data_IF_788135936299
#
_entry.id   IF_788135936299
#
_cell.length_a   1.000
_cell.length_b   1.000
_cell.length_c   1.000
_cell.angle_alpha   90.00
_cell.angle_beta   90.00
_cell.angle_gamma   90.00
#
_symmetry.space_group_name_H-M   'P 1'
#
loop_
_entity.id
_entity.type
_entity.pdbx_description
1 polymer ?
#
# COMPACT_ATOMS: atom_id res chain seq x y z
N UNK A 1 3.64 -23.36 -4.69
CA UNK A 1 2.49 -22.61 -4.92
C UNK A 1 2.71 -20.96 -4.88
N UNK A 2 1.71 -20.32 -5.27
CA UNK A 2 0.82 -18.77 -5.00
C UNK A 2 -0.41 -19.16 -4.53
N UNK A 3 -0.77 -18.40 -3.15
CA UNK A 3 -1.88 -18.16 -2.63
C UNK A 3 -2.62 -17.43 -2.10
N UNK A 4 -3.43 -16.98 -1.59
CA UNK A 4 -4.14 -16.14 -0.68
C UNK A 4 -4.90 -16.61 0.69
N UNK A 5 -5.28 -15.69 1.47
CA UNK A 5 -5.78 -16.12 2.42
C UNK A 5 -6.53 -15.06 2.59
N UNK A 6 -8.29 -15.28 3.15
CA UNK A 6 -8.69 -13.85 3.77
C UNK A 6 -8.93 -12.96 5.19
N UNK A 7 -9.22 -12.22 5.79
CA UNK A 7 -9.40 -11.61 6.39
C UNK A 7 -10.13 -13.12 7.81
N UNK A 8 -10.67 -13.63 7.23
CA UNK A 8 -11.57 -14.53 7.58
C UNK A 8 -10.88 -15.81 7.94
N UNK A 9 -9.43 -15.92 7.60
CA UNK A 9 -8.49 -17.27 7.50
C UNK A 9 -9.28 -18.53 5.85
N UNK A 10 -9.87 -17.87 5.29
CA UNK A 10 -10.47 -18.37 3.77
C UNK A 10 -8.75 -19.09 3.11
N UNK A 11 -8.74 -19.60 3.17
CA UNK A 11 -7.39 -20.04 1.68
C UNK A 11 -7.38 -20.29 0.46
N UNK A 12 -7.09 -19.85 -0.50
CA UNK A 12 -7.09 -20.45 -1.69
C UNK A 12 -6.14 -20.47 -2.61
N UNK A 13 -5.95 -21.18 -3.45
CA UNK A 13 -4.39 -21.08 -4.00
C UNK A 13 -5.24 -20.49 -5.85
N UNK A 14 -4.10 -19.43 -5.79
CA UNK A 14 -3.69 -18.57 -7.15
C UNK A 14 -3.70 -19.26 -8.14
N UNK A 15 -1.80 -19.95 -8.31
CA UNK A 15 -0.91 -20.50 -8.97
C UNK A 15 -0.48 -21.75 -8.47
N UNK A 16 -0.70 -23.09 -9.29
CA UNK A 16 0.37 -24.00 -8.56
C UNK A 16 1.36 -23.97 -9.72
N UNK A 17 2.60 -23.95 -9.24
CA UNK A 17 4.57 -24.45 -10.16
C UNK A 17 4.49 -25.28 -10.73
N UNK A 18 4.75 -25.89 -11.58
CA UNK A 18 5.11 -27.00 -12.60
C UNK A 18 6.05 -27.17 -12.23
N UNK A 19 7.52 -26.94 -12.04
CA UNK A 19 8.77 -26.79 -11.23
C UNK A 19 9.52 -27.31 -12.18
N UNK A 20 9.30 -26.38 -13.57
CA UNK A 20 9.81 -26.99 -14.91
C UNK A 20 10.27 -25.72 -15.52
N UNK A 21 8.77 -24.80 -16.21
CA UNK A 21 9.13 -24.07 -17.26
C UNK A 21 8.49 -22.12 -16.54
N UNK A 22 7.75 -23.10 -15.23
CA UNK A 22 7.21 -21.74 -14.52
C UNK A 22 8.27 -21.57 -13.08
N UNK A 23 9.30 -22.57 -13.37
CA UNK A 23 10.01 -22.58 -11.65
C UNK A 23 9.46 -23.05 -10.70
N UNK A 24 10.27 -23.51 -9.72
CA UNK A 24 10.35 -23.79 -8.78
C UNK A 24 11.24 -23.64 -7.13
N UNK A 25 10.65 -23.80 -6.08
CA UNK A 25 10.79 -23.24 -4.77
C UNK A 25 10.40 -21.62 -4.54
N UNK A 26 9.44 -20.97 -4.95
CA UNK A 26 8.75 -19.90 -4.56
C UNK A 26 9.23 -19.50 -3.34
N UNK A 27 10.27 -18.87 -2.75
CA UNK A 27 11.17 -18.55 -1.66
C UNK A 27 10.96 -17.70 -1.11
N UNK A 28 10.50 -16.30 -1.98
CA UNK A 28 10.18 -14.78 -1.20
C UNK A 28 9.06 -14.33 -1.49
N UNK A 29 8.53 -13.41 -0.55
CA UNK A 29 7.39 -12.69 -0.86
C UNK A 29 6.85 -12.22 -2.11
N UNK A 30 5.59 -11.52 -2.39
CA UNK A 30 4.69 -11.20 -3.46
C UNK A 30 5.07 -10.10 -3.34
N UNK A 31 5.33 -9.17 -4.23
CA UNK A 31 4.73 -7.70 -4.16
C UNK A 31 3.84 -7.11 -5.74
N UNK A 32 2.85 -7.09 -4.76
CA UNK A 32 1.68 -6.53 -5.27
C UNK A 32 2.02 -4.67 -6.25
N UNK A 33 1.92 -4.77 -7.50
CA UNK A 33 2.39 -4.02 -7.97
C UNK A 33 1.11 -2.72 -8.94
N UNK A 34 1.72 -1.57 -9.05
CA UNK A 34 0.76 -0.53 -9.64
C UNK A 34 -0.49 -1.11 -10.64
N UNK A 35 -0.06 -2.35 -11.15
CA UNK A 35 -0.90 -2.79 -12.45
C UNK A 35 -1.97 -3.74 -11.34
N UNK A 36 -1.50 -4.23 -10.16
CA UNK A 36 -2.83 -5.03 -9.93
C UNK A 36 -2.35 -6.56 -9.44
N UNK A 37 -1.10 -6.89 -10.29
CA UNK A 37 -0.47 -8.17 -10.56
C UNK A 37 0.51 -8.47 -9.35
N UNK A 38 0.70 -9.24 -9.10
CA UNK A 38 1.57 -9.94 -8.13
C UNK A 38 2.37 -10.22 -8.92
N UNK A 39 3.88 -9.91 -8.54
CA UNK A 39 4.86 -10.50 -9.09
C UNK A 39 6.35 -11.41 -7.98
N UNK A 40 7.02 -12.14 -8.73
CA UNK A 40 7.57 -12.97 -7.26
C UNK A 40 8.46 -13.37 -8.03
N UNK A 41 9.43 -14.09 -7.17
CA UNK A 41 11.03 -14.74 -8.29
C UNK A 41 10.66 -16.78 -7.28
N UNK A 42 11.13 -17.25 -8.14
CA UNK A 42 11.43 -18.96 -7.86
C UNK A 42 13.40 -19.29 -7.76
N UNK A 43 13.99 -20.21 -7.14
CA UNK A 43 15.27 -20.37 -6.57
C UNK A 43 15.60 -21.52 -7.81
N UNK A 44 14.44 -21.87 -8.24
CA UNK A 44 14.55 -23.70 -8.81
C UNK A 44 16.10 -24.51 -8.64
N UNK A 45 16.06 -24.74 -7.80
CA UNK A 45 17.51 -25.42 -7.19
C UNK A 45 17.62 -26.81 -8.28
N UNK A 46 16.59 -27.22 -9.28
CA UNK A 46 17.03 -28.46 -10.01
C UNK A 46 16.98 -28.23 -11.34
N UNK A 47 16.59 -27.37 -11.75
CA UNK A 47 16.44 -27.43 -13.37
C UNK A 47 17.29 -25.87 -13.90
N UNK A 48 17.63 -25.06 -13.25
CA UNK A 48 18.17 -24.03 -13.53
C UNK A 48 18.49 -22.57 -12.56
N UNK A 49 18.78 -21.31 -12.28
CA UNK A 49 19.13 -20.61 -11.81
C UNK A 49 18.20 -19.79 -11.17
N UNK A 50 16.74 -20.42 -11.32
CA UNK A 50 15.91 -19.36 -10.71
C UNK A 50 14.83 -18.37 -11.88
N UNK A 51 13.50 -17.67 -11.64
CA UNK A 51 12.52 -17.13 -12.31
C UNK A 51 11.87 -16.11 -11.70
N UNK A 52 11.87 -15.10 -12.84
CA UNK A 52 10.75 -13.92 -12.12
C UNK A 52 9.65 -13.97 -12.88
N UNK A 53 8.44 -13.81 -12.10
CA UNK A 53 7.20 -14.75 -13.05
C UNK A 53 6.07 -13.33 -12.14
N UNK A 54 5.14 -13.02 -13.17
CA UNK A 54 3.93 -12.03 -12.91
C UNK A 54 2.93 -13.12 -12.56
N UNK A 55 1.84 -12.86 -11.74
CA UNK A 55 0.22 -14.01 -11.89
C UNK A 55 -1.01 -12.58 -11.64
N UNK A 56 -1.68 -13.04 -12.28
CA UNK A 56 -3.29 -11.78 -11.85
C UNK A 56 -3.45 -12.73 -10.72
N UNK A 57 -4.60 -12.44 -9.73
CA UNK A 57 -5.37 -12.64 -8.69
C UNK A 57 -6.38 -13.38 -8.78
N UNK A 58 -6.51 -13.62 -10.55
CA UNK A 58 -7.09 -14.50 -11.20
C UNK A 58 -6.40 -16.06 -11.08
N UNK A 59 -5.18 -15.93 -11.14
CA UNK A 59 -4.16 -17.05 -11.84
C UNK A 59 -3.55 -17.09 -12.89
N UNK A 60 -3.66 -15.85 -13.75
CA UNK A 60 -3.22 -15.82 -15.19
C UNK A 60 -1.73 -15.87 -14.78
N UNK A 61 -0.70 -16.59 -15.16
CA UNK A 61 0.46 -16.76 -15.07
C UNK A 61 1.61 -16.73 -16.11
N UNK A 62 2.67 -15.78 -16.01
CA UNK A 62 3.81 -15.77 -16.96
C UNK A 62 5.40 -15.27 -16.27
N UNK A 63 6.19 -16.35 -17.11
CA UNK A 63 7.12 -15.87 -16.34
C UNK A 63 7.91 -14.98 -17.26
N UNK A 64 8.70 -14.30 -16.63
CA UNK A 64 8.89 -12.83 -17.71
C UNK A 64 10.73 -13.03 -17.22
N UNK A 65 11.04 -13.58 -16.74
CA UNK A 65 12.64 -13.75 -16.71
C UNK A 65 12.71 -15.44 -16.02
N UNK A 66 13.70 -16.04 -17.15
CA UNK A 66 14.74 -16.89 -16.57
C UNK A 66 16.42 -16.74 -16.32
N UNK A 67 16.93 -16.99 -15.35
CA UNK A 67 18.20 -16.67 -14.94
C UNK A 67 18.78 -18.03 -15.58
N UNK A 68 19.59 -17.94 -15.91
CA UNK A 68 20.48 -18.94 -17.52
C UNK A 68 21.74 -19.25 -16.95
N UNK A 69 22.23 -20.45 -17.21
CA UNK A 69 23.80 -20.76 -16.32
C UNK A 69 25.29 -20.24 -17.65
N UNK A 70 25.11 -19.77 -18.08
CA UNK A 70 26.25 -19.17 -19.03
C UNK A 70 26.80 -18.07 -18.47
N UNK A 71 27.87 -18.37 -17.76
CA UNK A 71 28.86 -17.37 -17.28
C UNK A 71 27.90 -16.48 -15.93
N UNK A 72 26.75 -16.35 -15.41
CA UNK A 72 26.26 -16.11 -14.34
C UNK A 72 26.25 -14.45 -14.58
N UNK A 73 26.19 -13.70 -15.52
CA UNK A 73 26.40 -12.23 -15.89
C UNK A 73 25.22 -11.56 -15.21
N UNK A 74 24.42 -12.25 -15.41
CA UNK A 74 23.10 -11.24 -14.55
C UNK A 74 22.22 -12.20 -13.48
N UNK A 75 23.36 -13.31 -12.61
CA UNK A 75 23.41 -13.77 -11.74
C UNK A 75 22.04 -15.08 -11.61
N UNK A 76 22.03 -15.20 -10.77
CA UNK A 76 21.38 -16.74 -10.48
C UNK A 76 20.83 -16.54 -8.96
N UNK A 77 20.09 -17.68 -8.44
CA UNK A 77 19.18 -18.08 -7.22
C UNK A 77 18.44 -16.59 -6.72
N UNK A 78 17.36 -15.89 -7.20
CA UNK A 78 17.19 -14.61 -6.98
C UNK A 78 16.29 -15.26 -5.31
N UNK A 79 16.60 -14.65 -4.50
CA UNK A 79 16.10 -15.32 -3.08
C UNK A 79 14.91 -14.13 -2.21
N UNK A 80 15.35 -12.54 -2.84
CA UNK A 80 14.87 -11.82 -2.07
C UNK A 80 13.20 -11.45 -2.89
N UNK A 81 12.05 -10.80 -2.59
CA UNK A 81 11.54 -9.84 -2.34
C UNK A 81 11.85 -9.16 -3.69
N UNK A 82 10.68 -8.92 -4.84
CA UNK A 82 10.47 -7.49 -5.56
C UNK A 82 10.11 -6.60 -4.81
N UNK A 83 11.19 -5.05 -5.31
CA UNK A 83 9.96 -4.31 -4.34
C UNK A 83 10.12 -3.56 -6.00
N UNK A 84 8.71 -2.39 -5.87
CA UNK A 84 8.19 -1.43 -7.14
C UNK A 84 9.24 -0.28 -6.73
N UNK A 85 9.91 0.13 -7.61
CA UNK A 85 10.52 1.70 -6.91
C UNK A 85 9.50 2.71 -7.94
N UNK A 86 9.61 3.70 -7.57
CA UNK A 86 8.57 4.75 -7.83
C UNK A 86 9.09 5.11 -9.24
N UNK A 87 9.97 4.73 -10.31
CA UNK A 87 10.32 4.83 -11.44
C UNK A 87 9.39 4.09 -12.13
N UNK A 88 8.82 2.80 -11.59
CA UNK A 88 8.03 1.98 -12.47
C UNK A 88 8.73 0.42 -12.64
N UNK A 89 9.82 0.68 -11.87
CA UNK A 89 10.89 -0.86 -12.56
C UNK A 89 11.00 -1.82 -11.02
N UNK A 90 10.61 -2.75 -11.83
CA UNK A 90 10.57 -4.33 -9.94
C UNK A 90 12.40 -3.91 -10.24
N UNK A 91 12.40 -4.12 -9.16
CA UNK A 91 13.84 -4.83 -8.58
C UNK A 91 14.15 -5.22 -7.41
N UNK A 92 15.09 -6.37 -7.83
CA UNK A 92 15.68 -7.30 -6.94
C UNK A 92 17.24 -8.18 -6.77
N UNK A 93 17.22 -8.83 -5.93
CA UNK A 93 18.86 -9.26 -6.04
C UNK A 93 18.85 -10.78 -6.34
N UNK A 94 20.05 -11.59 -6.64
CA UNK A 94 20.19 -12.69 -7.17
C UNK A 94 21.36 -12.74 -5.70
N UNK A 95 21.42 -14.32 -5.56
CA UNK A 95 22.27 -15.03 -4.83
C UNK A 95 23.84 -15.37 -5.39
N UNK A 96 23.79 -15.69 -6.22
CA UNK A 96 25.02 -16.05 -7.06
C UNK A 96 25.33 -14.80 -8.21
N UNK A 97 26.52 -15.16 -8.82
CA UNK A 97 26.59 -14.22 -10.23
C UNK A 97 27.36 -12.86 -10.11
N UNK A 98 27.16 -12.12 -10.96
CA UNK A 98 28.21 -10.81 -11.11
C UNK A 98 29.79 -10.84 -11.63
N UNK A 99 30.61 -10.34 -11.47
CA UNK A 99 31.73 -9.74 -11.66
C UNK A 99 32.68 -10.59 -10.66
N UNK A 100 32.94 -11.72 -11.47
CA UNK A 100 33.82 -13.10 -11.17
C UNK A 100 35.38 -12.36 -10.60
N UNK A 101 35.59 -11.06 -10.91
CA UNK A 101 37.00 -10.68 -10.69
C UNK A 101 37.51 -10.20 -9.45
N UNK A 102 35.95 -9.80 -8.68
CA UNK A 102 36.42 -10.19 -7.28
C UNK A 102 36.59 -10.84 -6.01
N UNK A 103 37.19 -11.79 -6.78
CA UNK A 103 37.13 -13.27 -6.08
C UNK A 103 36.08 -13.74 -4.78
N UNK A 104 34.66 -13.10 -5.23
CA UNK A 104 33.98 -14.14 -4.26
C UNK A 104 32.96 -14.69 -5.00
N UNK A 105 32.80 -16.42 -4.22
CA UNK A 105 32.08 -17.58 -4.70
C UNK A 105 31.07 -17.98 -3.56
N UNK A 106 29.97 -18.45 -4.17
CA UNK A 106 29.26 -18.81 -3.02
C UNK A 106 29.31 -20.37 -3.69
N UNK A 107 28.98 -20.98 -2.44
CA UNK A 107 29.19 -22.45 -2.62
C UNK A 107 27.63 -22.95 -2.67
N UNK A 108 26.80 -23.54 -3.16
CA UNK A 108 25.38 -24.28 -2.98
C UNK A 108 25.39 -25.79 -3.36
N UNK A 109 24.57 -26.09 -2.99
CA UNK A 109 24.57 -27.50 -2.76
C UNK A 109 23.00 -28.07 -3.36
N UNK A 110 23.11 -27.89 -5.09
CA UNK A 110 21.65 -28.15 -6.16
C UNK A 110 21.86 -29.36 -6.11
N UNK A 111 20.90 -30.45 -5.45
CA UNK A 111 21.00 -32.04 -5.49
C UNK A 111 22.04 -32.66 -4.57
N UNK A 112 22.67 -32.19 -3.22
CA UNK A 112 23.42 -32.50 -2.47
C UNK A 112 24.31 -32.82 -2.60
N UNK A 113 25.33 -32.07 -3.82
CA UNK A 113 26.45 -32.02 -4.27
C UNK A 113 26.77 -30.58 -4.40
N UNK A 114 28.04 -30.13 -3.93
CA UNK A 114 28.49 -28.81 -3.83
C UNK A 114 28.93 -28.08 -4.78
N UNK A 115 28.15 -27.18 -5.82
CA UNK A 115 28.72 -26.21 -6.44
C UNK A 115 29.07 -25.25 -6.50
N UNK A 116 30.55 -24.58 -6.75
CA UNK A 116 30.92 -22.96 -6.65
C UNK A 116 30.39 -22.71 -7.84
N UNK A 117 29.88 -21.29 -6.94
CA UNK A 117 29.34 -20.20 -7.95
C UNK A 117 30.34 -18.87 -8.08
N UNK A 118 30.23 -18.45 -9.29
CA UNK A 118 31.28 -16.85 -9.00
C UNK A 118 30.79 -16.06 -8.91
N UNK A 119 31.23 -14.74 -7.98
CA UNK A 119 30.52 -14.00 -7.81
C UNK A 119 29.56 -13.71 -6.72
N UNK A 120 29.11 -12.37 -5.85
CA UNK A 120 28.54 -11.88 -4.93
C UNK A 120 26.93 -11.91 -4.90
N UNK A 121 26.40 -11.97 -5.93
CA UNK A 121 25.09 -11.80 -6.41
C UNK A 121 25.09 -10.30 -7.20
N UNK A 122 23.70 -10.13 -8.01
CA UNK A 122 23.34 -9.26 -8.43
C UNK A 122 22.33 -8.11 -8.07
N UNK A 123 22.35 -7.18 -8.55
CA UNK A 123 21.67 -5.95 -8.06
C UNK A 123 20.98 -5.82 -9.64
N UNK A 124 19.22 -6.17 -9.41
CA UNK A 124 19.26 -6.22 -10.94
C UNK A 124 17.68 -5.40 -10.81
N UNK A 125 17.30 -4.86 -12.11
CA UNK A 125 16.10 -4.15 -12.41
C UNK A 125 15.23 -4.64 -13.44
N UNK A 126 13.47 -4.92 -13.92
CA UNK A 126 12.88 -5.39 -14.88
C UNK A 126 12.24 -4.23 -14.85
N UNK A 127 12.02 -4.04 -16.34
CA UNK A 127 10.90 -3.78 -16.65
C UNK A 127 9.80 -4.48 -17.66
N UNK A 128 8.44 -3.85 -16.67
CA UNK A 128 7.56 -5.32 -17.06
C UNK A 128 6.64 -3.89 -17.66
N UNK A 129 6.68 -2.81 -17.99
CA UNK A 129 5.33 -2.00 -18.79
C UNK A 129 5.14 -0.79 -17.83
N UNK A 130 4.75 -0.96 -16.33
CA UNK A 130 4.64 -0.22 -15.25
C UNK A 130 5.48 1.45 -15.76
N UNK A 131 4.37 2.52 -15.57
CA UNK A 131 4.71 3.83 -15.38
C UNK A 131 5.10 4.04 -14.43
N UNK A 132 5.96 5.31 -13.56
CA UNK A 132 6.46 5.96 -12.69
C UNK A 132 5.30 6.40 -11.91
N UNK A 133 5.38 6.58 -10.82
CA UNK A 133 4.12 6.92 -9.75
C UNK A 133 4.67 7.41 -8.37
N UNK A 134 3.75 7.79 -7.71
CA UNK A 134 4.34 8.29 -6.26
C UNK A 134 3.79 7.25 -5.12
N UNK A 135 4.75 7.32 -4.15
CA UNK A 135 4.39 6.61 -2.99
C UNK A 135 4.55 7.43 -1.64
N UNK A 136 3.23 7.11 -0.85
CA UNK A 136 2.87 8.30 0.37
C UNK A 136 3.57 7.63 1.63
N UNK A 137 4.06 8.61 2.86
CA UNK A 137 4.67 8.32 4.14
C UNK A 137 4.86 9.28 4.94
N UNK A 138 3.58 9.13 5.84
CA UNK A 138 2.58 7.63 5.90
C UNK A 138 1.67 8.00 4.88
N UNK A 139 0.76 6.82 4.72
CA UNK A 139 -0.37 6.54 3.70
C UNK A 139 -1.62 7.13 4.90
N UNK A 140 -1.38 7.71 6.06
CA UNK A 140 -3.37 8.26 6.81
C UNK A 140 -2.34 9.19 7.25
N UNK A 141 -3.49 10.14 7.82
CA UNK A 141 -3.00 11.04 8.80
C UNK A 141 -4.24 12.26 8.64
N UNK A 142 -4.33 12.91 9.63
CA UNK A 142 -5.28 14.13 9.82
C UNK A 142 -5.08 15.16 9.01
N UNK A 143 -6.39 16.40 8.56
CA UNK A 143 -6.04 17.38 8.14
C UNK A 143 -5.28 18.82 9.19
N UNK A 144 -4.13 19.22 8.06
CA UNK A 144 -2.97 19.74 8.47
C UNK A 144 -1.56 18.95 8.71
N UNK A 145 -1.47 17.86 8.69
CA UNK A 145 -0.55 16.85 8.78
C UNK A 145 0.57 17.02 7.71
N UNK A 146 1.43 16.74 8.24
CA UNK A 146 2.64 16.93 7.27
C UNK A 146 2.87 15.09 6.44
N UNK A 147 2.81 15.33 5.69
CA UNK A 147 3.42 13.80 5.07
C UNK A 147 4.12 13.70 3.51
N UNK A 148 5.35 13.00 3.72
CA UNK A 148 6.60 12.76 2.31
C UNK A 148 5.79 12.05 1.20
N UNK A 149 6.12 12.51 0.03
CA UNK A 149 5.53 12.27 -1.22
C UNK A 149 7.08 11.66 -1.82
N UNK A 150 7.47 10.21 -2.42
CA UNK A 150 8.25 9.92 -2.64
C UNK A 150 7.62 9.65 -4.57
N UNK A 151 9.09 10.14 -5.01
CA UNK A 151 8.51 10.19 -6.66
C UNK A 151 10.00 10.37 -7.26
N UNK A 152 9.65 10.41 -8.58
CA UNK A 152 10.68 10.73 -9.87
C UNK A 152 10.39 12.57 -10.44
N UNK A 153 11.46 13.02 -10.50
CA UNK A 153 11.64 13.99 -11.77
C UNK A 153 10.42 15.47 -11.18
N UNK A 154 10.97 15.82 -9.36
CA UNK A 154 10.17 16.65 -8.83
C UNK A 154 10.80 17.95 -9.21
N UNK A 155 10.38 19.15 -9.13
CA UNK A 155 10.68 20.80 -9.60
C UNK A 155 9.51 21.38 -8.41
N UNK A 156 10.38 22.44 -8.38
CA UNK A 156 9.93 23.81 -7.52
C UNK A 156 8.69 23.73 -7.96
N UNK A 157 8.23 23.52 -8.99
CA UNK A 157 6.74 24.08 -9.85
C UNK A 157 5.95 22.35 -9.67
N UNK A 158 6.60 21.95 -8.84
CA UNK A 158 5.56 20.59 -8.52
C UNK A 158 4.57 20.73 -7.68
N UNK A 159 2.78 20.26 -8.08
CA UNK A 159 1.87 20.79 -8.03
C UNK A 159 1.40 19.32 -7.04
N UNK A 160 1.05 19.53 -5.92
CA UNK A 160 0.75 18.17 -5.40
C UNK A 160 -0.64 18.43 -4.80
N UNK A 161 -1.96 17.70 -5.42
CA UNK A 161 -3.16 17.30 -4.84
C UNK A 161 -3.80 16.41 -4.16
N UNK A 162 -4.83 16.31 -2.72
CA UNK A 162 -4.94 15.10 -2.24
C UNK A 162 -6.65 15.18 -2.50
N UNK A 163 -7.00 14.07 -3.83
CA UNK A 163 -8.61 13.89 -4.34
C UNK A 163 -8.67 15.44 -4.61
N UNK A 164 -7.66 16.02 -5.57
CA UNK A 164 -8.24 17.21 -6.66
C UNK A 164 -7.62 18.21 -5.30
N UNK A 165 -7.83 18.20 -4.68
CA UNK A 165 -7.78 19.28 -3.30
C UNK A 165 -6.02 19.77 -3.40
N UNK A 166 -5.76 21.12 -3.73
CA UNK A 166 -4.40 21.14 -3.75
C UNK A 166 -3.53 21.46 -2.41
N UNK A 167 -2.50 20.88 -2.15
CA UNK A 167 -1.41 20.86 -1.12
C UNK A 167 -0.96 21.85 -1.15
N UNK A 168 -0.45 22.76 -0.07
CA UNK A 168 0.58 23.29 0.48
C UNK A 168 1.91 22.03 0.55
N UNK A 169 3.05 22.89 -0.39
CA UNK A 169 4.08 21.66 -0.27
C UNK A 169 5.93 22.44 -0.49
N UNK A 170 6.26 21.46 -0.36
CA UNK A 170 7.66 21.95 -0.61
C UNK A 170 8.68 20.87 -0.77
N UNK A 171 9.25 21.21 -1.90
CA UNK A 171 10.00 19.99 -2.95
C UNK A 171 11.08 19.85 -2.40
N UNK A 172 11.78 18.93 -1.65
CA UNK A 172 13.62 18.78 -1.34
C UNK A 172 14.19 17.62 -2.24
N UNK A 173 14.23 17.96 -3.55
CA UNK A 173 14.91 17.28 -4.28
C UNK A 173 14.32 16.46 -5.21
N UNK A 174 14.91 15.95 -6.31
CA UNK A 174 13.75 15.61 -7.46
C UNK A 174 13.23 14.46 -7.11
N UNK A 175 13.08 13.70 -6.17
CA UNK A 175 12.55 12.38 -5.86
C UNK A 175 11.89 12.53 -4.38
N UNK A 176 11.65 13.68 -3.70
CA UNK A 176 11.16 13.69 -2.34
C UNK A 176 10.42 15.03 -2.27
N UNK A 177 8.72 15.04 -2.32
CA UNK A 177 8.12 16.23 -1.67
C UNK A 177 7.45 15.97 -0.13
N UNK A 178 7.64 17.40 0.79
CA UNK A 178 6.74 17.44 1.95
C UNK A 178 5.55 17.96 1.64
N UNK A 179 4.78 17.43 2.09
CA UNK A 179 2.95 18.07 1.39
C UNK A 179 2.33 18.10 3.07
N UNK A 180 1.48 19.23 3.17
CA UNK A 180 0.39 18.92 4.26
C UNK A 180 -0.79 18.72 3.81
N UNK A 181 -1.56 17.95 4.35
CA UNK A 181 -2.92 17.25 3.99
C UNK A 181 -4.12 18.34 4.49
N UNK A 182 -4.49 18.83 3.29
CA UNK A 182 -5.84 20.20 3.09
C UNK A 182 -6.72 19.74 3.60
N UNK A 183 -7.57 21.35 4.24
CA UNK A 183 -9.07 20.99 4.81
C UNK A 183 -9.65 20.31 3.49
N UNK A 184 -10.81 19.82 4.33
CA UNK A 184 -11.71 19.12 3.14
C UNK A 184 -11.50 17.83 2.05
N UNK A 185 -10.04 17.72 2.52
CA UNK A 185 -9.69 16.38 1.50
C UNK A 185 -10.44 15.20 2.25
N UNK A 186 -10.68 14.57 0.76
CA UNK A 186 -11.40 13.19 1.06
C UNK A 186 -10.29 12.24 1.08
N UNK A 187 -10.53 11.00 1.70
CA UNK A 187 -9.66 9.82 1.52
C UNK A 187 -9.67 9.17 0.13
N UNK A 188 -8.66 9.42 -0.54
CA UNK A 188 -8.11 8.78 -2.29
C UNK A 188 -7.23 8.85 -2.50
N UNK A 189 -7.11 9.13 -3.95
CA UNK A 189 -5.58 9.09 -4.45
C UNK A 189 -5.31 10.65 -4.42
N UNK A 190 -3.26 10.57 -4.14
CA UNK A 190 -2.86 11.75 -4.40
C UNK A 190 -2.06 11.97 -5.26
N UNK A 191 -2.14 13.17 -6.23
CA UNK A 191 -1.41 13.56 -7.74
C UNK A 191 -0.11 14.40 -7.98
N UNK A 192 0.60 14.01 -8.61
CA UNK A 192 1.85 15.21 -8.49
C UNK A 192 2.09 15.72 -9.39
N UNK A 193 1.28 16.51 -10.22
CA UNK A 193 1.82 17.07 -11.70
C UNK A 193 3.21 17.91 -11.54
N UNK A 194 4.36 17.68 -12.58
CA UNK A 194 5.17 18.52 -13.08
C UNK A 194 5.75 18.89 -14.14
N UNK A 195 5.24 20.12 -14.80
CA UNK A 195 5.37 20.27 -16.34
C UNK A 195 3.70 19.56 -17.07
N UNK A 196 3.74 18.83 -17.61
CA UNK A 196 2.96 18.09 -18.53
C UNK A 196 2.66 16.52 -18.06
N UNK A 197 3.30 16.30 -17.22
CA UNK A 197 3.15 14.96 -16.34
C UNK A 197 2.74 14.82 -15.09
N UNK A 198 1.86 14.04 -14.67
CA UNK A 198 0.65 13.28 -13.46
C UNK A 198 1.00 12.44 -13.37
N UNK A 199 1.75 12.14 -12.12
CA UNK A 199 1.70 11.39 -11.31
C UNK A 199 0.94 10.62 -10.09
N UNK A 200 0.02 9.59 -10.30
CA UNK A 200 -0.68 9.04 -9.20
C UNK A 200 0.18 8.46 -8.43
N UNK A 201 -0.27 8.69 -6.94
CA UNK A 201 0.15 7.47 -5.72
C UNK A 201 -0.20 6.08 -5.92
N UNK A 202 0.60 4.91 -5.51
CA UNK A 202 0.07 3.90 -6.10
C UNK A 202 -0.90 2.89 -4.57
N UNK A 203 -1.23 3.92 -3.79
CA UNK A 203 -1.99 3.25 -2.66
C UNK A 203 -2.93 5.03 -2.37
N UNK A 204 -4.20 5.01 -2.14
CA UNK A 204 -4.93 5.96 -1.46
C UNK A 204 -4.43 6.67 -0.24
N UNK A 205 -4.23 7.82 -0.51
CA UNK A 205 -4.26 8.14 0.82
C UNK A 205 -5.56 8.27 2.04
N UNK A 206 -4.93 7.74 3.12
CA UNK A 206 -6.31 7.97 4.00
C UNK A 206 -6.80 8.46 5.39
N UNK A 207 -7.89 9.85 5.10
CA UNK A 207 -8.23 10.88 6.00
C UNK A 207 -8.80 10.67 7.38
N UNK A 208 -7.94 10.51 8.01
CA UNK A 208 -8.80 10.06 9.66
C UNK A 208 -8.71 11.30 10.26
N UNK A 209 -10.25 10.94 10.56
CA UNK A 209 -11.22 12.09 11.54
C UNK A 209 -10.75 12.22 12.50
N UNK A 210 -11.71 13.30 13.13
CA UNK A 210 -11.29 13.51 14.14
C UNK A 210 -12.40 13.84 14.39
N UNK A 211 -12.79 14.00 16.35
CA UNK A 211 -13.88 14.49 16.57
C UNK A 211 -13.75 14.82 18.42
N UNK A 212 -13.60 16.36 18.32
CA UNK A 212 -13.38 16.72 19.72
C UNK A 212 -14.74 17.10 20.14
N UNK A 213 -16.45 17.32 19.70
CA UNK A 213 -17.42 17.65 20.25
C UNK A 213 -18.28 17.46 19.87
N UNK A 214 -19.49 17.60 20.79
CA UNK A 214 -21.30 17.44 20.42
C UNK A 214 -22.15 17.46 21.11
N UNK A 215 -23.05 17.67 20.91
CA UNK A 215 -24.07 19.01 21.17
C UNK A 215 -25.15 18.31 20.82
N UNK A 216 -26.08 18.12 21.36
CA UNK A 216 -26.33 17.82 23.00
C UNK A 216 -25.49 16.92 23.65
N UNK A 217 -24.94 16.76 24.88
CA UNK A 217 -24.11 16.03 25.90
C UNK A 217 -25.02 14.52 26.59
N UNK A 218 -26.71 15.23 26.54
CA UNK A 218 -27.55 13.95 27.04
C UNK A 218 -28.33 14.18 26.36
N UNK A 219 -29.80 13.24 26.20
CA UNK A 219 -30.58 13.24 25.70
C UNK A 219 -31.52 11.61 25.35
N UNK A 220 -32.78 11.42 25.23
CA UNK A 220 -33.19 10.26 25.21
C UNK A 220 -33.10 9.89 23.53
N UNK A 221 -33.44 8.64 23.65
CA UNK A 221 -33.56 7.92 22.41
C UNK A 221 -34.62 9.00 21.19
N UNK A 222 -33.50 9.21 19.84
CA UNK A 222 -34.02 10.01 19.09
C UNK A 222 -33.84 11.56 19.25
N UNK A 223 -33.35 11.75 19.74
CA UNK A 223 -32.53 12.85 20.34
C UNK A 223 -31.08 13.14 19.37
N UNK A 224 -31.65 14.37 18.37
CA UNK A 224 -30.42 14.51 17.38
C UNK A 224 -29.67 15.38 18.07
N UNK A 225 -28.16 14.55 17.78
CA UNK A 225 -26.53 15.12 18.42
C UNK A 225 -25.87 15.76 17.15
N UNK A 226 -25.88 16.97 17.45
CA UNK A 226 -24.49 17.37 16.43
C UNK A 226 -23.07 17.19 16.74
N UNK A 227 -22.17 16.35 15.92
CA UNK A 227 -21.11 15.47 16.13
C UNK A 227 -20.39 16.65 14.98
N UNK A 228 -19.00 17.45 15.96
CA UNK A 228 -18.31 18.33 15.01
C UNK A 228 -16.70 18.06 15.20
N UNK A 229 -15.96 17.77 13.97
CA UNK A 229 -14.77 17.26 13.51
C UNK A 229 -14.43 17.91 12.95
N UNK A 230 -13.24 17.22 12.03
CA UNK A 230 -12.59 17.28 10.68
C UNK A 230 -12.80 15.75 9.88
N UNK A 231 -12.60 16.19 8.52
CA UNK A 231 -12.52 14.44 7.80
C UNK A 231 -13.97 14.20 7.85
N UNK A 232 -14.96 14.52 8.27
CA UNK A 232 -16.23 13.91 8.51
C UNK A 232 -17.04 13.19 7.16
N UNK A 233 -16.50 14.19 5.80
CA UNK A 233 -17.78 13.74 4.56
C UNK A 233 -17.45 12.11 4.03
N UNK A 234 -16.76 11.50 4.50
CA UNK A 234 -17.14 9.91 4.70
C UNK A 234 -17.39 9.24 6.00
N UNK A 235 -17.96 9.56 6.49
CA UNK A 235 -18.82 9.22 7.34
C UNK A 235 -19.29 8.30 6.83
N UNK A 236 -19.74 7.09 7.93
CA UNK A 236 -20.15 5.74 6.67
C UNK A 236 -21.11 5.22 8.34
N UNK A 237 -20.69 5.55 9.79
CA UNK A 237 -21.50 4.91 10.65
C UNK A 237 -21.21 5.93 12.07
N UNK A 238 -22.72 6.24 12.86
CA UNK A 238 -21.89 6.93 14.06
C UNK A 238 -22.49 5.89 15.05
N UNK A 239 -22.11 5.38 16.23
CA UNK A 239 -22.26 4.81 17.14
C UNK A 239 -22.78 5.52 18.64
N UNK A 240 -23.71 5.35 19.34
CA UNK A 240 -23.77 5.51 20.65
C UNK A 240 -23.99 4.79 21.75
N UNK A 241 -22.48 4.27 22.48
CA UNK A 241 -22.88 3.29 23.69
C UNK A 241 -22.47 1.89 22.84
N UNK A 242 -22.31 2.03 21.60
CA UNK A 242 -21.87 0.24 20.25
C UNK A 242 -23.17 0.39 19.86
N UNK A 243 -24.13 1.26 20.52
CA UNK A 243 -25.37 1.14 19.25
C UNK A 243 -25.46 1.78 18.42
N UNK A 244 -24.86 1.37 17.01
CA UNK A 244 -25.15 1.58 15.90
C UNK A 244 -26.68 3.22 15.63
N UNK A 245 -26.48 4.02 15.09
CA UNK A 245 -27.43 5.12 14.59
C UNK A 245 -28.56 4.76 13.43
N UNK A 246 -29.52 5.35 13.31
CA UNK A 246 -30.24 4.63 12.65
C UNK A 246 -30.55 5.85 11.31
N UNK A 247 -30.62 7.09 11.74
CA UNK A 247 -30.34 8.36 11.08
C UNK A 247 -28.83 8.83 11.48
N UNK A 248 -28.24 9.19 10.60
CA UNK A 248 -26.89 10.02 10.19
C UNK A 248 -26.97 10.76 8.71
N UNK A 249 -26.87 12.31 9.35
CA UNK A 249 -26.77 12.84 8.38
C UNK A 249 -25.27 13.98 8.39
N UNK A 250 -24.45 13.55 7.16
CA UNK A 250 -23.20 14.06 6.75
C UNK A 250 -23.34 15.53 6.21
N UNK A 251 -23.29 16.87 7.30
CA UNK A 251 -23.97 17.99 7.32
C UNK A 251 -22.43 18.74 6.11
N UNK A 252 -21.91 17.92 6.28
CA UNK A 252 -20.16 18.79 5.92
C UNK A 252 -19.02 18.20 6.27
N UNK A 253 -18.14 18.80 5.75
CA UNK A 253 -16.40 17.85 6.16
C UNK A 253 -16.24 17.41 7.89
N UNK A 254 -17.00 19.36 8.36
CA UNK A 254 -16.89 19.47 10.17
C UNK A 254 -18.13 19.15 10.88
N UNK A 255 -19.08 18.39 10.34
CA UNK A 255 -20.02 18.59 11.35
C UNK A 255 -21.00 17.07 10.53
N UNK A 256 -21.83 16.63 11.43
CA UNK A 256 -22.37 15.26 11.53
C UNK A 256 -23.38 15.11 12.04
N UNK A 257 -24.72 14.98 11.92
CA UNK A 257 -25.71 15.09 12.86
C UNK A 257 -26.30 13.53 12.70
N UNK A 258 -26.39 13.06 13.73
CA UNK A 258 -26.87 11.58 13.94
C UNK A 258 -27.95 11.20 15.65
N UNK A 259 -28.86 10.24 15.47
CA UNK A 259 -30.16 10.65 16.17
C UNK A 259 -29.50 9.59 17.16
N UNK A 260 -29.94 9.23 18.78
CA UNK A 260 -29.78 8.68 19.21
C UNK A 260 -30.27 7.41 18.85
N UNK A 261 -29.65 6.11 19.12
CA UNK A 261 -31.23 5.09 18.07
C UNK A 261 -31.89 4.02 19.46
N UNK A 262 -32.72 3.82 19.56
CA UNK A 262 -33.65 2.79 20.27
C UNK A 262 -32.45 1.61 20.75
N UNK A 263 -31.94 1.50 22.00
CA UNK A 263 -31.29 0.46 22.77
C UNK A 263 -29.95 0.96 23.19
N UNK A 264 -29.58 2.63 22.25
CA UNK A 264 -28.63 3.33 23.02
C UNK A 264 -28.69 3.04 24.59
N UNK A 265 -26.89 2.84 24.84
CA UNK A 265 -26.52 3.25 26.38
C UNK A 265 -25.63 4.19 26.51
N UNK A 266 -25.79 5.05 27.67
CA UNK A 266 -24.69 6.07 28.13
C UNK A 266 -23.17 5.63 27.82
N UNK A 267 -22.43 6.28 26.99
CA UNK A 267 -20.83 5.98 26.82
C UNK A 267 -20.16 6.89 25.00
N UNK A 268 -19.96 6.26 24.96
CA UNK A 268 -18.71 7.49 23.72
C UNK A 268 -19.35 7.30 22.41
N UNK A 269 -19.45 8.36 22.01
CA UNK A 269 -19.47 8.20 20.46
C UNK A 269 -18.57 7.68 19.50
N UNK A 270 -18.76 6.85 18.27
CA UNK A 270 -17.70 6.51 17.72
C UNK A 270 -18.45 7.00 16.22
N UNK A 271 -17.62 7.68 15.45
CA UNK A 271 -17.35 8.27 14.15
C UNK A 271 -17.06 7.03 13.17
N UNK A 272 -17.30 6.22 12.29
CA UNK A 272 -16.68 5.86 11.19
C UNK A 272 -16.65 6.22 10.19
N UNK A 273 -15.43 6.45 9.66
CA UNK A 273 -15.45 7.32 8.27
C UNK A 273 -14.40 6.08 7.12
N UNK A 274 -14.12 6.12 5.63
CA UNK A 274 -13.23 5.66 4.92
C UNK A 274 -11.90 5.55 5.04
N UNK A 275 -11.47 6.83 5.63
CA UNK A 275 -10.21 7.03 6.41
C UNK A 275 -10.38 6.69 7.66
N UNK A 276 -10.46 6.15 8.65
CA UNK A 276 -10.80 5.56 10.12
C UNK A 276 -11.94 5.94 11.19
N UNK A 277 -11.32 6.10 11.81
CA UNK A 277 -12.70 5.87 13.11
C UNK A 277 -12.44 7.19 14.23
N UNK A 278 -12.78 7.90 14.73
CA UNK A 278 -12.45 9.10 15.61
C UNK A 278 -13.72 8.67 17.21
N UNK A 279 -13.04 8.78 18.19
CA UNK A 279 -14.29 8.23 19.21
C UNK A 279 -14.15 9.85 19.85
N UNK A 280 -15.24 9.72 20.60
CA UNK A 280 -15.45 11.20 21.47
C UNK A 280 -15.11 11.09 22.77
N UNK A 281 -14.67 12.63 23.40
CA UNK A 281 -13.55 12.54 24.72
C UNK A 281 -14.12 12.26 25.97
N UNK A 282 -15.72 13.05 25.43
CA UNK A 282 -16.41 12.72 26.82
C UNK A 282 -17.38 11.74 26.22
N UNK A 283 -18.61 11.06 27.38
CA UNK A 283 -19.41 9.98 27.47
C UNK A 283 -20.74 10.78 27.17
N UNK A 284 -21.69 10.26 26.02
CA UNK A 284 -22.92 10.77 25.86
C UNK A 284 -23.88 9.99 26.93
N UNK A 285 -24.38 10.88 27.85
CA UNK A 285 -26.00 10.20 28.92
C UNK A 285 -27.26 10.20 27.84
N UNK A 286 -27.77 9.08 27.74
CA UNK A 286 -29.16 8.22 27.22
C UNK A 286 -29.56 8.96 28.57
N UNK A 287 -30.95 9.04 28.58
CA UNK A 287 -32.06 9.70 29.46
C UNK A 287 -32.93 8.81 29.59
#
# INVERSE_FOLDING_TARGET
MVFKITAGGTYNVIYNLNGTTDGAGPSSGLVQATNGKLYGVTENLNVGLGTIFGVTTSGTFTTLYSFTAADYPDGGYPVSPLIQHTDGLLYGTTYVGGNPSNGCQSILYPGGEPTVYNGCGVFYKLNVGLGPFVSLLPRSGKEGASIGILGQGFTSASVVRFDGVTAVSTTRGSNFISATVPAGTLTGSVTVTTGATTRTSNKAFRVTPTFPSFNPTSGPVSTPVVLTGTGLTQTTKVTFGGVAATTVTVNSDTQVTADVPTGAVTGKIIIVTNGGIAESTTEFTVN
#
